data_IF_481011753829
#
_entry.id   IF_481011753829
#
_cell.length_a   1.000
_cell.length_b   1.000
_cell.length_c   1.000
_cell.angle_alpha   90.00
_cell.angle_beta   90.00
_cell.angle_gamma   90.00
#
_symmetry.space_group_name_H-M   'P 1'
#
loop_
_entity.id
_entity.type
_entity.pdbx_description
1 polymer ?
#
# COMPACT_ATOMS: atom_id res chain seq x y z
N UNK A 1 54.01 23.20 -5.08
CA UNK A 1 53.99 21.84 -4.43
C UNK A 1 52.40 21.42 -3.40
N UNK A 2 52.66 20.32 -2.94
CA UNK A 2 51.22 20.15 -2.12
C UNK A 2 50.85 21.44 -0.89
N UNK A 3 50.57 21.84 -0.33
CA UNK A 3 49.92 22.91 0.90
C UNK A 3 50.17 22.25 1.86
N UNK A 4 50.21 20.73 2.01
CA UNK A 4 51.20 20.50 3.27
C UNK A 4 52.64 20.47 2.89
N UNK A 5 53.23 20.03 1.83
CA UNK A 5 54.84 20.38 1.67
C UNK A 5 55.01 21.95 2.09
N UNK A 6 54.23 23.02 1.63
CA UNK A 6 54.42 24.19 1.96
C UNK A 6 54.35 24.60 3.43
N UNK A 7 53.31 23.93 3.98
CA UNK A 7 53.15 23.60 5.60
C UNK A 7 54.31 23.57 6.22
N UNK A 8 54.57 22.40 5.70
CA UNK A 8 55.96 21.88 6.70
C UNK A 8 57.40 22.32 6.24
N UNK A 9 57.52 23.37 5.14
CA UNK A 9 58.45 23.59 4.63
C UNK A 9 58.66 25.44 5.35
N UNK A 10 57.62 25.62 5.04
CA UNK A 10 57.04 27.12 6.25
C UNK A 10 57.62 27.44 7.75
N UNK A 11 57.09 25.50 7.99
CA UNK A 11 57.23 25.63 9.74
C UNK A 11 58.96 25.48 10.19
N UNK A 12 59.61 24.54 8.82
CA UNK A 12 61.17 24.38 9.37
C UNK A 12 62.05 25.60 9.01
N UNK A 13 61.09 26.62 8.39
CA UNK A 13 62.32 28.06 7.98
C UNK A 13 62.05 28.84 8.30
N UNK A 14 60.70 29.29 9.48
CA UNK A 14 59.90 30.06 9.67
C UNK A 14 59.55 29.62 11.12
N UNK A 15 59.38 28.84 11.43
CA UNK A 15 58.86 28.20 12.85
C UNK A 15 57.23 28.52 13.02
N UNK A 16 56.00 28.53 11.62
CA UNK A 16 55.36 28.86 11.82
C UNK A 16 54.69 28.06 10.63
N UNK A 17 53.46 26.96 10.69
CA UNK A 17 53.05 25.96 10.09
C UNK A 17 52.19 26.87 8.83
N UNK A 18 50.84 27.68 9.64
CA UNK A 18 50.30 28.80 8.61
C UNK A 18 50.06 28.23 7.81
N UNK A 19 49.11 27.01 8.16
CA UNK A 19 48.82 26.05 6.83
C UNK A 19 47.46 26.58 6.56
N UNK A 20 46.91 27.40 6.95
CA UNK A 20 45.42 27.85 6.46
C UNK A 20 45.65 29.11 5.72
N UNK A 21 47.19 29.83 5.58
CA UNK A 21 47.08 31.02 4.88
C UNK A 21 48.02 30.14 3.59
N UNK A 22 48.08 29.01 3.38
CA UNK A 22 48.90 28.14 2.24
C UNK A 22 47.34 27.93 1.35
N UNK A 23 45.79 27.38 2.91
CA UNK A 23 44.79 26.97 1.88
C UNK A 23 44.43 28.02 1.88
N UNK A 24 44.41 29.10 2.18
CA UNK A 24 43.81 30.55 1.19
C UNK A 24 44.19 30.95 0.17
N UNK A 25 45.63 30.96 -0.08
CA UNK A 25 46.20 30.81 -1.43
C UNK A 25 45.93 30.20 -2.98
N UNK A 26 45.68 28.76 -1.94
CA UNK A 26 45.27 27.51 -3.09
C UNK A 26 44.23 27.74 -4.10
N UNK A 27 42.96 28.25 -2.56
CA UNK A 27 41.43 27.64 -2.12
C UNK A 27 40.56 28.91 -2.75
N UNK A 28 41.52 29.85 -3.23
CA UNK A 28 40.23 31.04 -3.31
C UNK A 28 38.95 30.44 -4.24
N UNK A 29 39.10 28.89 -5.07
CA UNK A 29 37.71 28.86 -6.25
C UNK A 29 37.26 27.22 -6.01
N UNK A 30 37.22 26.61 -4.50
CA UNK A 30 36.78 24.85 -4.47
C UNK A 30 35.61 24.85 -4.49
N UNK A 31 34.58 25.80 -4.56
CA UNK A 31 32.96 25.30 -4.82
C UNK A 31 32.32 25.65 -6.73
N UNK A 32 33.62 26.90 -6.96
CA UNK A 32 32.65 27.34 -8.52
C UNK A 32 33.67 26.55 -9.33
N UNK A 33 35.73 26.34 -9.40
CA UNK A 33 36.34 25.91 -10.10
C UNK A 33 35.77 24.36 -10.53
N UNK A 34 35.53 23.34 -9.99
CA UNK A 34 35.18 22.10 -10.58
C UNK A 34 33.79 22.01 -11.51
N UNK A 35 32.60 23.09 -10.64
CA UNK A 35 31.66 23.28 -11.59
C UNK A 35 31.32 23.75 -13.09
N UNK A 36 32.61 24.68 -13.28
CA UNK A 36 32.86 25.18 -14.46
C UNK A 36 33.86 24.66 -15.00
N UNK A 37 34.71 23.95 -14.36
CA UNK A 37 35.63 23.14 -15.28
C UNK A 37 34.88 22.01 -16.30
N UNK A 38 33.59 21.17 -15.63
CA UNK A 38 33.14 20.28 -16.28
C UNK A 38 31.91 20.93 -17.25
N UNK A 39 31.96 22.36 -16.95
CA UNK A 39 30.90 22.99 -17.77
C UNK A 39 32.25 23.81 -19.05
N UNK A 40 33.15 23.78 -18.89
CA UNK A 40 33.80 24.81 -20.26
C UNK A 40 35.28 24.42 -20.42
N UNK A 41 35.71 23.15 -19.59
CA UNK A 41 37.42 22.77 -19.36
C UNK A 41 37.22 21.94 -20.77
N UNK A 42 36.47 21.78 -21.65
CA UNK A 42 36.78 20.88 -23.09
C UNK A 42 36.98 22.41 -24.01
N UNK A 43 36.70 23.29 -24.10
CA UNK A 43 36.84 24.53 -25.05
C UNK A 43 38.34 24.62 -25.05
N UNK A 44 38.69 25.15 -26.01
CA UNK A 44 39.71 25.43 -26.69
C UNK A 44 40.28 26.61 -26.16
N UNK A 45 41.34 26.75 -25.63
CA UNK A 45 42.07 27.86 -24.95
C UNK A 45 41.42 28.39 -22.91
N UNK A 46 41.05 27.36 -23.13
CA UNK A 46 40.71 26.95 -21.41
C UNK A 46 41.98 26.92 -20.18
N UNK A 47 42.72 27.55 -19.30
CA UNK A 47 43.23 27.37 -18.56
C UNK A 47 42.85 27.29 -17.18
N UNK A 48 42.96 26.18 -16.58
CA UNK A 48 42.69 25.94 -15.39
C UNK A 48 43.54 26.76 -14.04
N UNK A 49 44.54 27.38 -14.45
CA UNK A 49 45.46 28.15 -13.43
C UNK A 49 44.93 29.88 -13.78
N UNK A 50 43.82 29.78 -14.59
CA UNK A 50 43.78 31.53 -14.62
C UNK A 50 43.31 31.82 -13.19
N UNK A 51 42.73 31.51 -12.40
CA UNK A 51 42.69 32.19 -11.30
C UNK A 51 43.24 32.09 -10.62
N UNK A 52 44.97 31.87 -10.42
CA UNK A 52 45.73 32.20 -9.67
C UNK A 52 46.41 33.49 -9.44
N UNK A 53 45.94 34.47 -10.85
CA UNK A 53 46.51 35.89 -11.15
C UNK A 53 45.62 36.64 -9.75
N UNK A 54 44.54 36.47 -9.35
CA UNK A 54 43.97 36.55 -7.99
C UNK A 54 44.72 36.61 -6.73
N UNK A 55 45.35 35.38 -6.02
CA UNK A 55 46.05 35.09 -4.85
C UNK A 55 47.55 34.37 -5.15
N UNK A 56 47.63 34.41 -6.27
CA UNK A 56 49.31 33.97 -6.81
C UNK A 56 50.36 35.50 -7.14
N UNK A 57 49.46 36.74 -6.62
CA UNK A 57 50.62 38.12 -7.23
C UNK A 57 50.70 38.85 -5.85
N UNK A 58 51.96 39.76 -5.87
CA UNK A 58 52.28 40.75 -4.92
C UNK A 58 50.98 41.69 -4.29
N UNK A 59 49.97 42.04 -5.27
CA UNK A 59 49.09 42.66 -4.86
C UNK A 59 47.84 41.75 -3.94
N UNK A 60 47.46 40.57 -4.12
CA UNK A 60 47.18 39.99 -3.06
C UNK A 60 47.86 39.67 -1.53
N UNK A 61 48.97 40.01 -1.44
CA UNK A 61 49.52 40.13 0.38
C UNK A 61 48.64 41.06 1.62
N UNK A 62 48.25 42.45 0.60
CA UNK A 62 47.69 42.77 1.38
C UNK A 62 45.76 42.19 1.85
N UNK A 63 45.26 41.23 0.71
CA UNK A 63 44.57 40.86 1.29
C UNK A 63 44.55 39.64 2.14
N UNK A 64 45.53 39.27 2.18
CA UNK A 64 46.13 38.12 2.88
C UNK A 64 45.92 39.06 4.18
N UNK A 65 47.00 40.06 4.27
CA UNK A 65 46.98 40.71 5.40
C UNK A 65 45.67 41.15 6.61
N UNK A 66 44.90 41.40 5.50
CA UNK A 66 43.19 42.02 6.32
C UNK A 66 42.55 40.56 6.62
N UNK A 67 42.78 39.34 5.88
CA UNK A 67 42.00 38.11 6.34
C UNK A 67 42.69 37.59 7.25
N UNK A 68 44.22 37.69 7.24
CA UNK A 68 44.68 36.67 8.76
C UNK A 68 44.74 37.73 9.85
N UNK A 69 44.18 39.36 9.53
CA UNK A 69 44.58 40.17 11.05
C UNK A 69 43.67 39.97 12.56
N UNK A 70 45.13 39.52 13.23
CA UNK A 70 45.00 39.20 14.75
C UNK A 70 44.92 37.89 14.36
N UNK A 71 45.15 36.69 13.64
CA UNK A 71 45.62 35.55 14.20
C UNK A 71 46.91 35.32 13.81
N UNK A 72 47.94 36.01 12.97
CA UNK A 72 49.08 35.80 12.81
C UNK A 72 49.56 37.34 12.63
N UNK A 73 50.73 37.46 13.19
CA UNK A 73 51.65 38.59 12.90
C UNK A 73 52.22 38.89 11.41
N UNK A 74 51.90 40.14 10.81
CA UNK A 74 52.10 40.71 9.97
C UNK A 74 53.31 40.28 9.39
N UNK A 75 54.65 40.24 9.95
CA UNK A 75 55.22 39.71 9.44
C UNK A 75 55.78 38.34 8.88
N UNK A 76 54.88 37.48 10.05
CA UNK A 76 54.84 35.80 9.52
C UNK A 76 54.04 35.34 8.35
N UNK A 77 52.85 36.62 8.23
CA UNK A 77 51.74 36.47 7.24
C UNK A 77 52.62 37.06 5.98
N UNK A 78 53.33 37.94 5.67
CA UNK A 78 54.58 38.20 5.07
C UNK A 78 55.33 37.07 4.21
N UNK A 79 56.06 36.31 5.27
CA UNK A 79 56.98 35.62 5.21
C UNK A 79 56.47 34.10 4.49
N UNK A 80 54.78 33.90 5.06
CA UNK A 80 54.58 32.72 4.65
C UNK A 80 53.52 32.79 2.93
N UNK A 81 53.58 33.79 3.30
CA UNK A 81 52.48 34.48 1.80
C UNK A 81 53.80 34.56 0.72
N UNK A 82 54.69 35.03 0.91
CA UNK A 82 55.72 35.29 -0.01
C UNK A 82 56.27 34.56 -0.34
N UNK A 83 56.82 33.63 0.16
CA UNK A 83 57.32 32.03 0.50
C UNK A 83 56.62 31.20 -0.11
N UNK A 84 55.48 30.87 0.05
CA UNK A 84 54.81 29.61 -0.55
C UNK A 84 54.32 30.31 -2.53
N UNK A 85 54.53 31.53 -2.17
CA UNK A 85 54.67 32.10 -3.84
C UNK A 85 55.65 31.86 -4.69
N UNK A 86 57.05 32.35 -4.21
CA UNK A 86 58.21 32.09 -4.67
C UNK A 86 58.71 30.31 -4.29
N UNK A 87 57.99 29.26 -3.71
CA UNK A 87 58.43 28.23 -3.95
C UNK A 87 57.24 27.47 -5.11
N UNK A 88 56.18 27.95 -5.66
CA UNK A 88 55.84 27.88 -6.68
C UNK A 88 56.13 28.10 -8.02
N UNK A 89 57.07 29.15 -8.12
CA UNK A 89 57.49 30.45 -9.16
C UNK A 89 58.93 30.47 -9.15
N UNK A 90 59.61 29.40 -8.58
CA UNK A 90 61.38 29.10 -8.39
C UNK A 90 61.66 30.10 -7.79
N UNK A 91 61.93 31.05 -7.10
CA UNK A 91 62.35 32.17 -6.60
C UNK A 91 61.59 33.33 -7.20
N UNK A 92 60.78 33.47 -7.75
CA UNK A 92 59.57 34.82 -8.96
C UNK A 92 58.93 35.18 -7.88
N UNK A 93 58.32 36.54 -7.88
CA UNK A 93 57.62 36.78 -7.29
C UNK A 93 56.65 37.48 -7.80
N UNK A 94 55.13 37.20 -8.63
CA UNK A 94 54.60 37.66 -9.29
C UNK A 94 53.55 38.56 -9.39
N UNK A 95 53.43 39.82 -10.63
CA UNK A 95 52.24 40.66 -10.31
C UNK A 95 50.88 40.52 -11.05
N UNK A 96 49.85 41.17 -10.94
CA UNK A 96 48.89 40.24 -10.99
C UNK A 96 48.84 40.65 -12.87
N UNK A 97 49.77 41.54 -13.70
CA UNK A 97 49.86 41.42 -15.08
C UNK A 97 50.82 40.61 -15.57
N UNK A 98 51.54 40.26 -14.81
CA UNK A 98 52.84 38.90 -15.27
C UNK A 98 51.59 37.76 -16.00
N UNK A 99 50.41 37.38 -14.85
CA UNK A 99 49.74 36.59 -15.65
C UNK A 99 48.92 36.52 -16.99
N UNK A 100 48.45 38.20 -17.16
CA UNK A 100 48.09 38.00 -18.86
C UNK A 100 49.00 38.08 -19.91
N UNK A 101 49.77 38.52 -19.61
CA UNK A 101 51.22 38.06 -20.44
C UNK A 101 51.53 36.45 -20.76
N UNK A 102 50.78 36.17 -21.81
CA UNK A 102 50.69 34.52 -21.84
C UNK A 102 51.72 34.14 -21.73
N UNK A 103 53.15 34.75 -21.69
CA UNK A 103 54.31 33.71 -21.63
C UNK A 103 54.87 33.56 -20.12
N UNK A 104 53.86 34.25 -18.94
CA UNK A 104 54.68 33.52 -18.12
C UNK A 104 54.27 32.28 -17.35
N UNK A 105 52.79 32.50 -17.64
CA UNK A 105 52.59 31.05 -16.79
C UNK A 105 53.00 29.47 -18.28
N UNK A 106 53.11 29.89 -19.27
CA UNK A 106 53.91 28.89 -19.75
C UNK A 106 55.53 28.59 -19.39
N UNK A 107 56.39 29.88 -18.62
CA UNK A 107 57.43 29.76 -18.35
C UNK A 107 57.86 28.94 -17.16
N UNK A 108 56.91 29.00 -16.23
CA UNK A 108 56.73 28.46 -14.76
C UNK A 108 56.21 27.82 -14.48
N UNK A 109 55.00 27.25 -15.75
CA UNK A 109 54.12 25.55 -15.50
C UNK A 109 54.81 24.47 -16.35
N UNK A 110 55.90 24.65 -17.82
CA UNK A 110 56.22 23.59 -18.41
C UNK A 110 57.27 22.99 -17.96
N UNK A 111 57.60 23.28 -16.62
CA UNK A 111 59.26 22.03 -16.25
C UNK A 111 58.57 20.46 -15.50
N UNK A 112 57.34 20.21 -15.90
CA UNK A 112 56.48 19.12 -15.63
C UNK A 112 56.25 18.87 -16.48
N UNK A 113 56.11 17.97 -17.89
CA UNK A 113 55.31 17.86 -19.23
C UNK A 113 53.95 16.53 -18.94
N UNK A 114 53.78 17.12 -18.00
CA UNK A 114 52.33 16.45 -17.94
C UNK A 114 51.00 17.44 -17.99
N UNK A 115 50.47 17.22 -19.17
CA UNK A 115 48.88 18.20 -18.84
C UNK A 115 48.25 16.87 -17.94
N UNK A 116 47.63 17.77 -16.85
CA UNK A 116 47.03 17.22 -15.81
C UNK A 116 45.76 16.41 -16.67
N UNK A 117 45.69 15.13 -16.46
CA UNK A 117 44.17 14.72 -16.96
C UNK A 117 42.71 15.00 -16.23
N UNK A 118 41.75 15.01 -16.80
CA UNK A 118 40.45 14.79 -16.18
C UNK A 118 40.46 13.85 -14.80
N UNK A 119 41.27 12.88 -14.32
CA UNK A 119 41.74 11.98 -13.60
C UNK A 119 42.66 12.65 -12.50
N UNK A 120 43.83 13.78 -12.94
CA UNK A 120 44.66 13.78 -12.10
C UNK A 120 44.06 14.78 -11.55
N UNK A 121 43.34 16.21 -12.12
CA UNK A 121 42.43 16.76 -11.49
C UNK A 121 41.42 16.52 -10.51
N UNK A 122 40.71 15.48 -11.03
CA UNK A 122 39.61 14.96 -10.06
C UNK A 122 40.09 14.27 -8.58
N UNK A 123 41.46 14.10 -9.38
CA UNK A 123 42.38 13.87 -7.64
C UNK A 123 42.37 14.74 -6.91
N UNK A 124 43.32 15.60 -7.29
CA UNK A 124 43.61 16.87 -6.93
C UNK A 124 42.27 17.71 -6.29
N UNK A 125 41.23 17.53 -6.74
CA UNK A 125 39.77 18.36 -6.12
C UNK A 125 38.85 17.04 -5.41
N UNK A 126 39.01 15.82 -5.55
CA UNK A 126 38.53 14.69 -4.82
C UNK A 126 39.07 15.01 -2.92
N UNK A 127 38.91 15.63 -2.23
CA UNK A 127 39.07 15.57 -0.82
C UNK A 127 38.07 14.17 -0.10
N UNK A 128 38.37 13.70 0.23
CA UNK A 128 37.53 12.69 1.01
C UNK A 128 36.44 13.18 1.53
N UNK A 129 35.73 14.38 1.86
CA UNK A 129 34.80 15.01 2.01
C UNK A 129 33.52 15.22 0.79
N UNK A 130 33.95 15.49 -0.15
CA UNK A 130 33.05 15.51 -1.21
C UNK A 130 32.27 14.28 -1.92
N UNK A 131 32.95 13.20 -1.93
CA UNK A 131 32.27 12.26 -2.08
C UNK A 131 31.15 11.05 -0.65
N UNK A 132 31.68 11.51 0.37
CA UNK A 132 30.95 11.43 1.87
C UNK A 132 29.56 12.77 1.44
N UNK A 133 29.71 14.06 0.87
CA UNK A 133 28.31 15.07 1.03
C UNK A 133 27.85 14.53 0.02
N UNK A 134 28.14 14.04 -1.35
CA UNK A 134 26.99 13.68 -2.49
C UNK A 134 26.12 12.40 -2.15
N UNK A 135 26.81 11.63 -1.50
CA UNK A 135 26.34 10.28 -0.91
C UNK A 135 25.32 10.33 0.34
N UNK A 136 25.91 11.32 1.28
CA UNK A 136 25.15 12.01 2.26
C UNK A 136 23.84 13.00 1.73
N UNK A 137 23.80 13.54 0.91
CA UNK A 137 23.10 14.37 -0.27
C UNK A 137 22.15 13.46 -0.85
N UNK A 138 22.10 12.29 -1.56
CA UNK A 138 21.51 12.00 -2.08
C UNK A 138 20.48 10.67 -1.05
N UNK A 139 21.38 10.43 -0.14
CA UNK A 139 20.51 9.99 1.53
C UNK A 139 19.98 11.34 2.27
N UNK A 140 20.06 11.82 2.12
CA UNK A 140 19.12 12.70 2.68
C UNK A 140 18.39 13.29 2.01
N UNK A 141 18.00 13.30 0.68
CA UNK A 141 16.74 13.46 -0.37
C UNK A 141 15.91 12.63 -0.43
N UNK A 142 16.50 11.20 -0.42
CA UNK A 142 15.64 9.96 -0.02
C UNK A 142 15.03 9.77 1.41
N UNK A 143 15.36 9.69 2.03
CA UNK A 143 15.24 10.02 3.47
C UNK A 143 14.04 11.32 3.55
N UNK A 144 14.23 12.13 3.00
CA UNK A 144 13.36 13.45 3.15
C UNK A 144 11.87 13.38 2.65
N UNK A 145 12.20 12.31 1.33
CA UNK A 145 10.90 12.02 0.54
C UNK A 145 9.61 11.02 1.37
N UNK A 146 10.67 9.88 2.18
CA UNK A 146 10.02 9.07 2.86
C UNK A 146 8.94 9.52 4.05
N UNK A 147 9.68 10.33 4.58
CA UNK A 147 9.31 11.28 5.68
C UNK A 147 7.80 11.57 5.64
N UNK A 148 7.48 11.74 4.17
CA UNK A 148 5.94 12.21 3.88
C UNK A 148 5.16 11.37 2.97
N UNK A 149 5.88 10.46 2.44
CA UNK A 149 4.87 9.54 1.93
C UNK A 149 4.72 8.52 2.73
N UNK A 150 5.14 8.07 4.06
CA UNK A 150 4.80 7.08 5.01
C UNK A 150 3.82 7.11 5.53
N UNK A 151 3.38 8.30 5.98
CA UNK A 151 2.04 8.84 7.10
C UNK A 151 0.93 8.77 5.93
N UNK A 152 0.99 9.18 4.74
CA UNK A 152 0.02 9.24 3.39
C UNK A 152 -0.26 7.64 3.31
N UNK A 153 0.75 7.04 3.19
CA UNK A 153 0.47 5.47 2.73
C UNK A 153 -0.02 4.30 3.81
N UNK A 154 0.48 5.19 5.19
CA UNK A 154 -0.55 4.47 6.15
C UNK A 154 -1.80 5.46 6.31
N UNK A 155 -1.92 6.09 6.29
CA UNK A 155 -3.55 6.98 6.58
C UNK A 155 -4.23 6.18 5.21
N UNK A 156 -3.84 6.20 4.00
CA UNK A 156 -4.48 5.23 2.82
C UNK A 156 -5.03 4.19 3.42
N UNK A 157 -3.99 2.96 3.84
CA UNK A 157 -4.21 1.86 4.20
C UNK A 157 -5.24 1.59 5.30
N UNK A 158 -5.10 2.95 6.31
CA UNK A 158 -6.12 2.82 7.74
C UNK A 158 -7.58 3.05 7.06
N UNK A 159 -7.61 3.82 6.17
CA UNK A 159 -9.06 4.10 5.55
C UNK A 159 -10.20 2.84 4.65
N UNK A 160 -8.63 2.61 3.81
CA UNK A 160 -9.33 1.40 3.18
C UNK A 160 -9.45 0.37 3.85
N UNK A 161 -9.29 0.16 5.05
CA UNK A 161 -8.97 -1.12 6.21
C UNK A 161 -10.07 -0.95 7.07
N UNK A 162 -10.48 0.28 7.59
CA UNK A 162 -11.72 1.29 8.22
C UNK A 162 -12.93 0.87 7.42
N UNK A 163 -12.87 1.39 5.81
CA UNK A 163 -14.03 0.96 5.42
C UNK A 163 -14.67 -0.67 4.98
N UNK A 164 -13.26 -1.57 4.62
CA UNK A 164 -13.77 -2.95 5.14
C UNK A 164 -14.46 -3.43 5.77
N UNK A 165 -13.83 -2.95 7.26
CA UNK A 165 -14.35 -3.52 8.68
C UNK A 165 -15.79 -2.44 8.72
N UNK A 166 -16.27 -1.73 8.14
CA UNK A 166 -17.39 -0.96 8.02
C UNK A 166 -18.65 -1.81 6.79
N UNK A 167 -17.97 -1.54 5.78
CA UNK A 167 -18.92 -1.74 4.75
C UNK A 167 -19.11 -3.84 5.01
N UNK A 168 -18.41 -4.68 4.90
CA UNK A 168 -18.58 -5.80 4.66
C UNK A 168 -19.21 -6.86 5.55
N UNK A 169 -18.95 -6.71 7.12
CA UNK A 169 -20.64 -6.38 7.81
C UNK A 169 -21.74 -6.38 7.58
N UNK A 170 -21.97 -4.76 7.62
CA UNK A 170 -22.98 -4.02 7.38
C UNK A 170 -23.77 -4.99 6.19
N UNK A 171 -22.97 -5.54 5.10
CA UNK A 171 -23.19 -5.33 3.74
C UNK A 171 -23.77 -7.01 3.61
N UNK A 172 -22.91 -7.73 4.48
CA UNK A 172 -23.69 -9.22 4.89
C UNK A 172 -24.77 -9.19 5.65
N UNK A 173 -24.92 -8.66 7.12
CA UNK A 173 -25.87 -8.81 7.75
C UNK A 173 -26.93 -7.99 6.89
N UNK A 174 -27.56 -7.09 5.99
CA UNK A 174 -28.29 -6.30 5.25
C UNK A 174 -28.45 -7.57 4.49
N UNK A 175 -28.04 -8.29 3.20
CA UNK A 175 -28.49 -9.96 2.33
C UNK A 175 -28.88 -10.56 3.43
N UNK A 176 -28.24 -10.99 4.74
CA UNK A 176 -28.76 -11.90 5.47
C UNK A 176 -30.57 -11.74 6.41
N UNK A 177 -30.55 -10.28 6.55
CA UNK A 177 -31.55 -10.11 6.78
C UNK A 177 -32.73 -9.82 5.82
N UNK A 178 -32.37 -9.43 4.27
CA UNK A 178 -32.97 -9.74 3.17
C UNK A 178 -33.25 -11.13 2.95
N UNK A 179 -32.65 -11.95 2.94
CA UNK A 179 -33.13 -13.33 2.94
C UNK A 179 -33.66 -13.72 4.34
N UNK A 180 -33.56 -13.68 4.77
CA UNK A 180 -34.53 -14.08 5.95
C UNK A 180 -36.14 -13.60 6.28
N UNK A 181 -36.11 -12.56 5.37
CA UNK A 181 -37.54 -11.19 4.91
C UNK A 181 -38.15 -12.50 4.15
N UNK A 182 -37.33 -12.51 3.10
CA UNK A 182 -37.65 -13.25 1.79
C UNK A 182 -38.50 -14.57 1.92
N UNK A 183 -37.73 -15.80 2.28
CA UNK A 183 -38.00 -16.68 3.08
C UNK A 183 -39.19 -16.61 4.01
N UNK A 184 -39.57 -15.74 5.06
CA UNK A 184 -40.95 -15.50 5.41
C UNK A 184 -41.75 -15.25 4.77
N UNK A 185 -42.24 -13.99 3.99
CA UNK A 185 -42.54 -13.57 2.71
C UNK A 185 -43.22 -14.89 1.89
N UNK A 186 -42.00 -15.66 1.75
CA UNK A 186 -42.61 -16.87 1.11
C UNK A 186 -43.02 -18.09 1.01
N UNK A 187 -43.04 -18.15 2.61
CA UNK A 187 -43.95 -18.94 3.52
C UNK A 187 -44.72 -18.90 3.51
N UNK A 188 -45.09 -17.39 3.73
CA UNK A 188 -46.37 -16.76 3.82
C UNK A 188 -47.30 -17.32 2.39
N UNK A 189 -46.82 -17.55 1.19
CA UNK A 189 -47.63 -17.68 0.29
C UNK A 189 -47.36 -18.78 -0.16
N UNK A 190 -47.01 -19.95 0.64
CA UNK A 190 -47.11 -21.14 0.82
C UNK A 190 -48.75 -21.76 1.62
N UNK A 191 -48.65 -20.99 2.92
CA UNK A 191 -49.14 -21.06 3.39
C UNK A 191 -50.73 -20.47 3.08
N UNK A 192 -50.98 -19.52 2.42
CA UNK A 192 -51.86 -18.88 1.43
C UNK A 192 -52.45 -20.14 0.77
N UNK A 193 -51.44 -20.76 -0.17
CA UNK A 193 -52.25 -22.11 -0.83
C UNK A 193 -52.80 -23.02 -0.08
N UNK A 194 -51.87 -23.22 0.92
CA UNK A 194 -52.69 -24.34 2.15
C UNK A 194 -53.86 -24.10 2.27
N UNK A 195 -54.93 -22.49 2.58
CA UNK A 195 -55.69 -21.86 3.08
C UNK A 195 -56.66 -22.14 1.55
N UNK A 196 -56.21 -21.56 0.30
CA UNK A 196 -57.43 -21.96 -0.41
C UNK A 196 -57.76 -23.99 -0.40
N UNK A 197 -56.80 -24.41 -0.40
CA UNK A 197 -57.33 -25.69 -0.49
C UNK A 197 -58.05 -26.32 0.88
N UNK A 198 -57.71 -25.88 2.08
CA UNK A 198 -58.60 -25.93 2.99
C UNK A 198 -60.03 -25.60 2.79
N UNK A 199 -59.93 -23.70 2.27
CA UNK A 199 -61.62 -23.52 1.92
C UNK A 199 -62.07 -24.15 1.02
N UNK A 200 -61.60 -24.61 -0.16
CA UNK A 200 -62.16 -25.66 -0.46
C UNK A 200 -62.81 -27.35 0.24
N UNK A 201 -62.23 -27.15 0.48
CA UNK A 201 -62.58 -28.45 1.62
C UNK A 201 -63.42 -28.10 2.57
N UNK A 202 -63.63 -27.29 3.34
CA UNK A 202 -64.74 -26.50 4.28
C UNK A 202 -65.94 -26.27 3.36
N UNK A 203 -65.71 -26.14 1.90
CA UNK A 203 -67.10 -25.65 1.27
C UNK A 203 -67.74 -26.88 0.65
N UNK A 204 -66.63 -28.16 0.95
CA UNK A 204 -67.48 -29.54 0.72
C UNK A 204 -66.83 -29.64 -0.77
N UNK A 205 -66.23 -28.91 -1.48
CA UNK A 205 -65.81 -28.99 -2.86
C UNK A 205 -64.80 -30.31 -2.58
N UNK A 206 -64.32 -30.88 -2.06
CA UNK A 206 -63.31 -31.66 -1.92
C UNK A 206 -63.19 -32.68 -0.87
N UNK A 207 -62.58 -33.69 -0.31
CA UNK A 207 -62.08 -34.02 1.39
C UNK A 207 -61.36 -33.27 1.39
N UNK A 208 -60.95 -33.50 2.69
CA UNK A 208 -60.00 -33.21 3.65
C UNK A 208 -58.61 -33.77 2.87
N UNK A 209 -58.68 -35.20 3.26
CA UNK A 209 -57.42 -35.83 2.54
C UNK A 209 -57.24 -35.51 1.18
N UNK A 210 -58.08 -35.02 0.31
CA UNK A 210 -57.62 -34.69 -1.01
C UNK A 210 -57.49 -33.42 -1.47
N UNK A 211 -57.16 -32.06 -0.54
CA UNK A 211 -57.51 -31.04 -0.10
C UNK A 211 -55.62 -31.22 0.71
N UNK A 212 -55.75 -31.77 1.54
CA UNK A 212 -54.44 -31.98 1.73
C UNK A 212 -53.24 -32.60 0.36
N UNK A 213 -53.57 -33.77 0.12
CA UNK A 213 -52.80 -34.19 -1.04
C UNK A 213 -52.70 -33.27 -1.99
N UNK A 214 -53.32 -32.29 -2.97
CA UNK A 214 -53.19 -31.59 -3.84
C UNK A 214 -52.27 -30.16 -3.33
N UNK A 215 -53.06 -30.12 -2.35
CA UNK A 215 -52.31 -28.47 -1.24
C UNK A 215 -50.28 -29.14 -0.84
N UNK A 216 -50.23 -30.08 -1.18
CA UNK A 216 -48.67 -30.99 -0.32
C UNK A 216 -48.25 -30.82 -1.77
N UNK A 217 -48.74 -31.32 -3.04
CA UNK A 217 -48.36 -31.62 -4.23
C UNK A 217 -47.73 -30.04 -4.69
N UNK A 218 -48.84 -29.35 -4.58
CA UNK A 218 -48.30 -27.82 -5.55
C UNK A 218 -47.23 -27.18 -4.61
N UNK A 219 -47.53 -27.51 -3.58
CA UNK A 219 -45.85 -26.71 -2.48
C UNK A 219 -44.74 -27.81 -2.81
N UNK A 220 -45.28 -28.81 -3.34
CA UNK A 220 -43.58 -30.02 -3.58
C UNK A 220 -43.12 -29.56 -5.31
N UNK A 221 -44.17 -28.69 -6.19
CA UNK A 221 -43.68 -27.85 -6.92
C UNK A 221 -43.21 -26.54 -7.05
N UNK A 222 -43.47 -26.30 -6.25
CA UNK A 222 -42.65 -24.84 -5.94
C UNK A 222 -41.43 -24.93 -5.99
N UNK A 223 -40.71 -23.78 -6.59
CA UNK A 223 -39.65 -23.28 -6.87
C UNK A 223 -38.80 -22.07 -7.22
N UNK A 224 -38.39 -21.26 -6.34
CA UNK A 224 -37.78 -20.00 -6.40
C UNK A 224 -36.16 -20.16 -6.51
N UNK A 225 -35.49 -18.77 -6.15
CA UNK A 225 -34.11 -18.59 -6.07
C UNK A 225 -33.83 -18.38 -7.57
N UNK A 226 -32.13 -17.84 -8.07
CA UNK A 226 -31.53 -17.79 -9.58
C UNK A 226 -32.19 -19.01 -10.08
N UNK A 227 -31.76 -20.24 -9.25
CA UNK A 227 -31.18 -21.62 -10.00
C UNK A 227 -32.25 -22.26 -9.76
N UNK A 228 -33.50 -22.03 -9.29
CA UNK A 228 -34.76 -22.47 -9.40
C UNK A 228 -34.88 -24.03 -8.42
N UNK A 229 -33.98 -23.77 -7.71
CA UNK A 229 -33.56 -25.20 -6.86
C UNK A 229 -34.23 -25.02 -5.40
N UNK A 230 -34.42 -23.28 -4.95
CA UNK A 230 -34.76 -23.61 -3.76
C UNK A 230 -36.15 -24.08 -3.70
N UNK A 231 -36.67 -24.25 -2.22
CA UNK A 231 -37.60 -25.35 -2.37
C UNK A 231 -38.29 -25.52 -0.90
N UNK A 232 -39.87 -25.58 -0.51
CA UNK A 232 -40.94 -25.62 0.65
C UNK A 232 -40.53 -27.67 1.19
N UNK A 233 -40.63 -27.53 2.61
CA UNK A 233 -40.90 -29.20 3.10
C UNK A 233 -42.12 -28.99 4.16
N UNK A 234 -42.89 -29.87 4.68
CA UNK A 234 -43.87 -29.44 5.63
C UNK A 234 -43.38 -30.99 5.98
N UNK A 235 -43.37 -30.89 7.44
CA UNK A 235 -43.59 -31.34 8.89
C UNK A 235 -45.19 -31.27 9.56
N UNK A 236 -45.35 -32.31 10.46
CA UNK A 236 -46.49 -32.25 11.42
C UNK A 236 -45.67 -31.79 13.06
N UNK A 237 -46.21 -31.14 13.75
CA UNK A 237 -46.28 -30.92 15.59
C UNK A 237 -45.14 -32.24 15.88
N UNK A 238 -45.25 -33.10 15.52
CA UNK A 238 -44.33 -34.46 15.89
C UNK A 238 -43.21 -34.68 15.41
N UNK A 239 -43.23 -33.66 14.30
CA UNK A 239 -41.76 -33.69 13.54
C UNK A 239 -42.01 -35.06 12.89
N UNK A 240 -43.25 -35.54 12.38
CA UNK A 240 -42.69 -36.21 11.06
C UNK A 240 -42.96 -35.67 10.04
N UNK A 241 -42.67 -36.55 8.57
CA UNK A 241 -42.31 -35.33 7.40
C UNK A 241 -43.63 -35.63 6.67
N UNK A 242 -44.03 -34.71 6.10
CA UNK A 242 -45.24 -34.65 5.03
C UNK A 242 -45.10 -34.58 3.57
N UNK A 243 -43.83 -33.16 3.44
CA UNK A 243 -43.74 -33.39 2.13
C UNK A 243 -42.19 -33.52 1.96
N UNK A 244 -41.49 -34.12 1.58
CA UNK A 244 -40.14 -33.42 0.87
C UNK A 244 -39.74 -33.45 -0.88
N UNK A 245 -39.64 -32.18 -1.29
CA UNK A 245 -39.12 -32.51 -2.60
C UNK A 245 -37.80 -33.13 -3.25
N UNK A 246 -36.69 -33.16 -2.51
CA UNK A 246 -35.56 -33.66 -2.59
C UNK A 246 -35.37 -35.05 -1.78
N UNK A 247 -36.18 -35.53 -1.03
CA UNK A 247 -35.93 -36.39 -0.20
C UNK A 247 -36.89 -37.27 0.07
N UNK A 248 -37.88 -37.44 -0.77
CA UNK A 248 -39.18 -38.09 -0.33
C UNK A 248 -39.28 -39.37 0.25
N UNK A 249 -38.32 -40.03 -0.04
CA UNK A 249 -37.81 -41.33 1.45
C UNK A 249 -38.26 -40.77 2.55
N UNK A 250 -37.81 -39.95 3.29
CA UNK A 250 -38.14 -39.07 4.70
C UNK A 250 -39.51 -38.85 4.71
N UNK A 251 -40.65 -38.95 3.75
CA UNK A 251 -41.89 -38.69 3.81
C UNK A 251 -42.89 -40.14 4.84
N UNK A 252 -43.59 -39.65 5.66
CA UNK A 252 -44.20 -40.54 7.11
C UNK A 252 -43.01 -41.05 8.01
N UNK A 253 -41.96 -40.35 7.79
CA UNK A 253 -40.69 -40.90 8.70
C UNK A 253 -40.65 -39.92 10.21
N UNK A 254 -40.75 -40.43 11.50
CA UNK A 254 -40.59 -39.80 12.03
C UNK A 254 -39.14 -39.06 12.43
N UNK A 255 -38.99 -37.91 12.64
CA UNK A 255 -37.75 -37.32 12.32
C UNK A 255 -37.24 -36.64 13.49
N UNK A 256 -37.98 -36.79 14.82
CA UNK A 256 -37.71 -36.09 15.70
C UNK A 256 -36.41 -36.30 16.64
N UNK A 257 -35.83 -37.23 16.32
CA UNK A 257 -34.30 -37.15 16.49
C UNK A 257 -33.20 -37.73 15.42
N UNK A 258 -33.83 -37.15 14.13
CA UNK A 258 -33.09 -36.48 13.27
C UNK A 258 -32.00 -35.87 13.93
N UNK A 259 -30.37 -35.75 13.39
CA UNK A 259 -29.56 -35.29 14.21
C UNK A 259 -28.45 -34.87 12.31
N UNK A 260 -28.24 -33.99 12.06
CA UNK A 260 -27.10 -33.94 11.12
C UNK A 260 -25.91 -34.93 11.58
N UNK A 261 -25.19 -35.84 10.98
CA UNK A 261 -23.85 -36.71 11.70
C UNK A 261 -22.71 -35.18 11.34
N UNK A 262 -23.01 -34.21 10.77
CA UNK A 262 -21.76 -33.63 10.54
C UNK A 262 -21.65 -32.05 11.19
N UNK A 263 -22.69 -32.03 12.21
CA UNK A 263 -22.93 -30.89 12.91
C UNK A 263 -22.47 -31.56 14.23
N UNK A 264 -21.23 -31.62 15.16
CA UNK A 264 -20.69 -32.00 16.08
C UNK A 264 -21.46 -31.16 17.17
N UNK A 265 -21.99 -30.09 17.44
CA UNK A 265 -23.29 -29.29 18.18
C UNK A 265 -24.84 -29.71 17.68
N UNK A 266 -25.17 -30.58 16.80
CA UNK A 266 -26.00 -30.68 16.18
C UNK A 266 -27.36 -30.46 16.71
N UNK A 267 -28.54 -29.56 16.06
CA UNK A 267 -29.84 -29.26 16.37
C UNK A 267 -30.34 -30.30 16.59
N UNK A 268 -31.44 -30.59 16.71
CA UNK A 268 -32.90 -31.70 16.30
C UNK A 268 -33.39 -30.87 15.17
N UNK A 269 -33.18 -30.66 14.14
CA UNK A 269 -33.74 -29.88 13.11
C UNK A 269 -34.88 -30.07 13.12
N UNK A 270 -35.87 -31.18 13.27
CA UNK A 270 -37.21 -30.99 12.87
C UNK A 270 -38.21 -30.77 14.08
N UNK A 271 -37.72 -31.38 15.19
CA UNK A 271 -37.76 -31.21 16.46
C UNK A 271 -37.80 -29.85 17.10
N UNK A 272 -36.55 -28.92 16.39
CA UNK A 272 -36.73 -27.31 17.17
C UNK A 272 -37.35 -27.00 15.95
N UNK A 273 -37.31 -27.11 14.85
CA UNK A 273 -38.82 -26.47 14.28
C UNK A 273 -39.84 -26.60 14.45
N UNK A 274 -40.84 -27.88 14.92
CA UNK A 274 -41.68 -28.16 15.58
C UNK A 274 -41.62 -27.17 16.85
N UNK A 275 -40.61 -27.09 17.89
CA UNK A 275 -40.85 -26.16 18.74
C UNK A 275 -40.93 -24.58 18.84
N UNK A 276 -40.13 -24.36 17.82
CA UNK A 276 -40.28 -22.54 17.24
C UNK A 276 -42.06 -22.71 16.49
N UNK A 277 -42.51 -23.05 15.81
CA UNK A 277 -43.41 -22.87 15.15
C UNK A 277 -44.77 -23.10 15.88
N UNK A 278 -44.53 -24.24 16.80
CA UNK A 278 -45.77 -24.37 18.21
C UNK A 278 -45.73 -23.34 19.23
N UNK A 279 -44.65 -22.89 19.57
CA UNK A 279 -44.43 -21.68 21.15
C UNK A 279 -44.35 -20.68 20.58
N UNK A 280 -43.95 -20.47 19.40
CA UNK A 280 -44.29 -18.80 18.60
C UNK A 280 -45.39 -18.72 17.25
N UNK A 281 -45.79 -19.55 16.83
CA UNK A 281 -46.30 -19.58 16.17
C UNK A 281 -44.97 -20.30 14.57
N UNK A 282 -44.17 -19.83 14.43
CA UNK A 282 -43.21 -18.82 13.86
C UNK A 282 -42.00 -18.75 13.69
N UNK A 283 -40.96 -19.32 13.29
CA UNK A 283 -39.49 -18.69 13.98
C UNK A 283 -38.60 -19.51 12.44
N UNK A 284 -36.99 -18.85 12.48
CA UNK A 284 -35.93 -19.24 11.94
C UNK A 284 -35.05 -20.17 12.28
N UNK A 285 -34.66 -21.57 11.85
CA UNK A 285 -33.71 -21.91 12.52
C UNK A 285 -32.61 -22.44 11.25
N UNK A 286 -31.49 -22.29 11.90
CA UNK A 286 -29.88 -22.62 11.08
C UNK A 286 -30.01 -23.93 11.45
N UNK A 287 -29.13 -24.67 10.56
CA UNK A 287 -28.77 -26.13 10.25
C UNK A 287 -27.94 -26.64 8.77
N UNK A 288 -27.33 -27.65 9.16
CA UNK A 288 -26.46 -27.90 8.02
C UNK A 288 -27.65 -28.78 7.72
N UNK A 289 -27.91 -29.00 5.75
CA UNK A 289 -28.52 -29.73 4.58
C UNK A 289 -27.83 -29.66 3.51
N UNK A 290 -28.93 -30.98 2.89
CA UNK A 290 -28.21 -31.16 1.70
C UNK A 290 -28.50 -30.31 0.66
N UNK A 291 -27.22 -29.98 0.11
CA UNK A 291 -27.31 -28.68 -1.07
C UNK A 291 -28.07 -29.27 -2.39
N UNK A 292 -29.22 -28.65 -1.70
CA UNK A 292 -30.58 -28.93 -3.45
C UNK A 292 -30.48 -30.28 -3.56
N UNK A 293 -30.31 -31.11 -5.37
CA UNK A 293 -30.56 -32.49 -5.32
C UNK A 293 -29.03 -33.34 -5.36
N UNK A 294 -28.37 -32.70 -4.45
CA UNK A 294 -27.13 -33.11 -4.31
C UNK A 294 -26.93 -33.95 -2.75
N UNK A 295 -26.96 -35.27 -2.95
CA UNK A 295 -26.95 -35.89 -1.61
C UNK A 295 -25.64 -36.07 -1.36
N UNK A 296 -24.63 -35.70 -1.66
CA UNK A 296 -22.89 -35.65 -1.66
C UNK A 296 -22.33 -34.52 -0.96
N UNK A 297 -23.17 -33.02 -1.38
CA UNK A 297 -23.05 -32.00 -0.82
C UNK A 297 -24.04 -31.37 0.18
N UNK A 298 -22.71 -30.96 1.30
CA UNK A 298 -24.47 -30.20 2.59
C UNK A 298 -23.43 -28.59 2.65
N UNK A 299 -24.31 -28.26 2.96
CA UNK A 299 -24.08 -26.42 3.21
C UNK A 299 -25.24 -26.08 4.32
N UNK A 300 -24.88 -25.24 4.52
CA UNK A 300 -25.69 -24.32 6.15
C UNK A 300 -26.59 -23.47 5.64
N UNK A 301 -27.48 -23.70 6.06
CA UNK A 301 -29.27 -23.29 5.32
C UNK A 301 -29.86 -22.47 6.47
N UNK A 302 -30.30 -21.33 6.56
CA UNK A 302 -31.16 -20.96 7.04
C UNK A 302 -32.85 -21.00 6.43
N UNK A 303 -33.67 -21.70 7.30
CA UNK A 303 -34.64 -22.01 7.23
C UNK A 303 -35.92 -21.05 8.15
N UNK A 304 -37.10 -20.73 7.55
CA UNK A 304 -38.21 -20.16 8.07
C UNK A 304 -39.07 -20.98 8.32
N UNK A 305 -39.71 -21.01 9.60
CA UNK A 305 -40.82 -22.29 9.78
C UNK A 305 -42.34 -21.59 10.29
N UNK A 306 -43.30 -21.76 9.75
CA UNK A 306 -44.68 -21.44 10.10
C UNK A 306 -45.28 -22.49 10.34
N UNK A 307 -46.39 -22.14 11.43
CA UNK A 307 -47.30 -23.90 11.88
C UNK A 307 -48.47 -23.01 11.03
N UNK A 308 -49.72 -23.84 10.62
CA UNK A 308 -50.97 -23.90 10.01
C UNK A 308 -51.90 -24.73 10.62
N UNK A 309 -52.49 -24.24 12.15
CA UNK A 309 -52.86 -25.36 12.95
C UNK A 309 -53.80 -26.02 12.42
N UNK A 310 -54.62 -26.06 11.65
CA UNK A 310 -55.89 -26.69 10.73
C UNK A 310 -55.58 -28.11 9.99
N UNK A 311 -54.63 -28.16 9.98
CA UNK A 311 -54.09 -29.53 9.71
C UNK A 311 -53.05 -30.00 10.50
N UNK A 312 -52.08 -29.04 10.89
CA UNK A 312 -51.28 -29.55 12.19
C UNK A 312 -49.76 -29.51 11.58
N UNK A 313 -49.68 -28.88 10.09
CA UNK A 313 -48.92 -28.84 9.27
C UNK A 313 -47.67 -27.32 9.74
N UNK A 314 -46.67 -28.17 9.64
CA UNK A 314 -45.83 -26.69 9.76
C UNK A 314 -44.74 -26.94 8.18
N UNK A 315 -44.91 -25.66 7.92
CA UNK A 315 -44.23 -25.58 6.20
C UNK A 315 -42.91 -24.74 6.79
N UNK A 316 -41.96 -25.40 6.02
CA UNK A 316 -40.76 -25.01 5.85
C UNK A 316 -40.16 -24.38 4.69
N UNK A 317 -38.97 -23.18 4.65
CA UNK A 317 -38.47 -22.82 3.07
C UNK A 317 -37.34 -21.97 4.06
N UNK A 318 -36.20 -21.92 2.96
CA UNK A 318 -34.98 -21.37 3.38
C UNK A 318 -33.71 -21.38 2.41
N UNK A 319 -32.50 -20.47 2.96
CA UNK A 319 -31.64 -20.31 1.66
C UNK A 319 -30.35 -20.52 2.18
N UNK A 320 -29.54 -21.18 1.22
CA UNK A 320 -28.02 -21.40 1.89
C UNK A 320 -27.09 -20.30 1.90
N UNK A 321 -26.59 -20.08 2.86
CA UNK A 321 -25.60 -19.31 3.56
C UNK A 321 -24.44 -18.83 2.47
N UNK A 322 -24.08 -19.96 2.02
CA UNK A 322 -23.22 -19.95 0.75
C UNK A 322 -23.58 -19.30 -0.15
N UNK A 323 -25.08 -18.74 -0.70
CA UNK A 323 -25.52 -17.80 -1.67
C UNK A 323 -25.10 -16.51 -1.03
N UNK A 324 -25.36 -16.29 -0.05
CA UNK A 324 -25.40 -15.03 0.66
C UNK A 324 -23.38 -14.79 0.44
N UNK A 325 -22.59 -15.53 1.24
CA UNK A 325 -21.24 -14.96 0.67
C UNK A 325 -20.94 -15.38 -0.92
N UNK A 326 -21.04 -16.23 -1.53
CA UNK A 326 -21.00 -15.87 -2.52
C UNK A 326 -21.20 -14.56 -3.59
N UNK A 327 -22.46 -13.62 -2.70
CA UNK A 327 -22.92 -12.32 -3.48
C UNK A 327 -21.86 -11.42 -2.59
N UNK A 328 -21.58 -11.61 -1.41
CA UNK A 328 -20.49 -10.94 -0.76
C UNK A 328 -19.24 -10.87 -1.00
N UNK A 329 -18.66 -11.83 -1.39
CA UNK A 329 -17.37 -12.09 -2.57
C UNK A 329 -17.52 -11.10 -3.79
N UNK A 330 -18.48 -10.91 -4.33
CA UNK A 330 -18.71 -10.03 -5.74
C UNK A 330 -18.56 -8.90 -5.06
N UNK A 331 -19.53 -8.44 -3.88
CA UNK A 331 -18.86 -6.85 -3.81
C UNK A 331 -17.64 -6.52 -3.00
N UNK A 332 -17.02 -7.69 -2.73
CA UNK A 332 -15.64 -7.39 -2.14
C UNK A 332 -14.77 -7.72 -3.43
N UNK A 333 -14.86 -8.26 -4.45
CA UNK A 333 -14.16 -8.05 -5.64
C UNK A 333 -14.08 -6.74 -6.43
N UNK A 334 -15.71 -6.21 -6.22
CA UNK A 334 -15.70 -4.89 -6.45
C UNK A 334 -15.42 -3.83 -5.66
N UNK A 335 -14.84 -4.11 -5.05
CA UNK A 335 -14.12 -3.31 -3.92
C UNK A 335 -12.53 -2.87 -4.30
N UNK A 336 -11.99 -4.50 -4.12
CA UNK A 336 -11.04 -4.43 -4.80
C UNK A 336 -9.86 -3.97 -5.42
N UNK A 337 -11.62 -3.82 -7.12
CA UNK A 337 -11.33 -3.54 -8.76
C UNK A 337 -11.02 -1.79 -7.88
N UNK A 338 -12.07 -1.22 -7.50
CA UNK A 338 -12.12 0.04 -6.83
C UNK A 338 -11.01 1.02 -6.49
N UNK A 339 -10.67 0.19 -5.49
CA UNK A 339 -9.35 0.58 -4.44
C UNK A 339 -8.08 0.15 -5.32
N UNK A 340 -7.97 -0.75 -5.87
CA UNK A 340 -6.74 -1.30 -7.24
C UNK A 340 -6.58 0.06 -7.96
N UNK A 341 -7.69 0.34 -8.63
CA UNK A 341 -7.72 1.20 -9.37
C UNK A 341 -7.48 2.99 -9.38
N UNK A 342 -7.92 3.62 -7.71
CA UNK A 342 -7.69 4.22 -7.20
C UNK A 342 -5.85 4.34 -6.69
N UNK A 343 -5.62 3.27 -6.45
CA UNK A 343 -3.95 2.58 -6.35
C UNK A 343 -3.11 3.44 -7.18
N UNK A 344 -3.43 2.49 -8.05
CA UNK A 344 -2.82 2.67 -10.02
C UNK A 344 -3.03 4.19 -9.87
N UNK A 345 -3.62 4.86 -10.00
CA UNK A 345 -3.88 6.38 -10.68
C UNK A 345 -2.71 7.47 -9.39
N UNK A 346 -3.13 6.41 -8.07
CA UNK A 346 -2.11 7.48 -7.29
C UNK A 346 -0.75 7.27 -7.32
N UNK A 347 -0.28 6.16 -7.62
CA UNK A 347 1.60 5.77 -7.96
C UNK A 347 1.56 6.25 -9.30
N UNK A 348 0.39 6.02 -10.45
CA UNK A 348 1.11 6.91 -11.44
C UNK A 348 1.38 8.47 -11.37
N UNK A 349 0.50 8.98 -10.49
CA UNK A 349 0.69 10.56 -10.36
C UNK A 349 1.66 11.09 -9.43
N UNK A 350 1.66 10.13 -8.36
CA UNK A 350 3.46 10.16 -7.71
C UNK A 350 4.76 10.11 -8.36
N UNK A 351 4.73 9.07 -9.61
CA UNK A 351 5.68 8.99 -10.60
C UNK A 351 6.01 10.16 -11.14
N UNK A 352 4.85 10.71 -11.84
CA UNK A 352 4.91 11.91 -12.55
C UNK A 352 5.10 13.09 -11.81
N UNK A 353 4.92 13.62 -10.86
CA UNK A 353 5.68 14.55 -9.97
C UNK A 353 6.80 14.07 -10.06
N UNK A 354 7.38 12.82 -9.31
CA UNK A 354 8.67 12.32 -8.74
C UNK A 354 9.64 12.68 -10.21
N UNK A 355 9.29 12.24 -11.74
CA UNK A 355 9.72 12.44 -12.61
C UNK A 355 10.05 14.09 -13.14
N UNK A 356 9.06 14.89 -12.85
CA UNK A 356 9.08 16.20 -12.89
C UNK A 356 9.86 17.19 -12.22
N UNK A 357 10.39 16.88 -11.21
CA UNK A 357 11.82 17.53 -9.96
C UNK A 357 12.48 17.29 -9.90
#
# INVERSE_FOLDING_TARGET
MTIQKHAERTESLLGHRAEEIHRWIDRYFDAEGFADFLRHGQQPGYNPYSHRKHRHCREALEEAREEFAGVYPVDVIDAVFERHIRDDYDGYFPYREDFENGTFQEKYHEADSRKLGSEDLAEYFRGKHYEKAAAAARRRGSRFLWRFLLPVITALVLLVGSLYMVIVPISRENMLNLKKETIRELTAVAVGALEYYKGRSDEGLMSEKDAQFQASEEIRRMRYGSENKEYYWIIDSRAVMVMHPYQPELEGQDLSDYRDKEDTDGVYLFREAARLALEDGEGYIEYWWQHWDDPGAKALKISYVRHFPEWDWIVGTGVYIQDVEKQLNKLIIRLDEMFGGIALVSILLLVWVLAGA
#
